data_IF_250137972856
#
_entry.id   IF_250137972856
#
_cell.length_a   1.000
_cell.length_b   1.000
_cell.length_c   1.000
_cell.angle_alpha   90.00
_cell.angle_beta   90.00
_cell.angle_gamma   90.00
#
_symmetry.space_group_name_H-M   'P 1'
#
loop_
_entity.id
_entity.type
_entity.pdbx_description
1 polymer ?
#
# COMPACT_ATOMS: atom_id res chain seq x y z
N UNK A 1 21.15 14.00 -48.67
CA UNK A 1 19.67 12.90 -48.59
C UNK A 1 19.98 11.86 -47.45
N UNK A 2 20.86 11.57 -47.13
CA UNK A 2 21.18 10.72 -46.07
C UNK A 2 20.39 11.23 -44.46
N UNK A 3 21.28 12.73 -44.45
CA UNK A 3 21.14 13.10 -42.75
C UNK A 3 19.78 13.23 -42.16
N UNK A 4 18.82 13.77 -43.15
CA UNK A 4 17.20 14.12 -42.94
C UNK A 4 16.35 12.36 -42.42
N UNK A 5 16.42 11.51 -43.51
CA UNK A 5 16.41 10.49 -42.57
C UNK A 5 16.68 9.79 -41.99
N UNK A 6 17.86 9.89 -41.42
CA UNK A 6 18.55 9.65 -40.38
C UNK A 6 18.01 10.15 -38.94
N UNK A 7 17.39 11.55 -39.22
CA UNK A 7 17.42 12.66 -37.97
C UNK A 7 15.88 12.12 -37.50
N UNK A 8 15.05 11.61 -38.67
CA UNK A 8 13.63 11.35 -38.65
C UNK A 8 13.45 9.94 -37.61
N UNK A 9 14.48 8.87 -38.19
CA UNK A 9 14.36 7.42 -37.72
C UNK A 9 15.05 8.05 -36.14
N UNK A 10 15.34 8.64 -36.29
CA UNK A 10 15.94 8.96 -34.04
C UNK A 10 14.85 9.80 -33.33
N UNK A 11 14.09 10.26 -33.79
CA UNK A 11 13.10 11.09 -33.49
C UNK A 11 11.62 10.18 -33.52
N UNK A 12 11.74 8.75 -33.89
CA UNK A 12 10.53 7.95 -34.05
C UNK A 12 11.21 7.05 -33.29
N UNK A 13 12.14 6.78 -32.50
CA UNK A 13 12.88 5.75 -31.67
C UNK A 13 12.84 6.45 -30.27
N UNK A 14 12.35 7.61 -30.07
CA UNK A 14 12.47 8.23 -29.09
C UNK A 14 11.19 8.23 -28.08
N UNK A 15 10.36 8.23 -29.35
CA UNK A 15 8.62 7.73 -28.76
C UNK A 15 8.40 6.94 -28.77
N UNK A 16 8.70 5.74 -28.89
CA UNK A 16 8.72 4.45 -27.90
C UNK A 16 9.46 4.17 -27.23
N UNK A 17 10.40 4.79 -26.43
CA UNK A 17 10.96 4.29 -25.01
C UNK A 17 10.60 4.84 -23.83
N UNK A 18 9.53 5.94 -23.99
CA UNK A 18 8.49 6.14 -23.19
C UNK A 18 7.26 5.94 -22.96
N UNK A 19 6.81 4.55 -23.96
CA UNK A 19 5.74 4.00 -23.58
C UNK A 19 5.66 2.13 -22.90
N UNK A 20 6.76 2.39 -22.29
CA UNK A 20 6.80 1.20 -22.03
C UNK A 20 7.26 1.33 -20.42
N UNK A 21 7.18 2.81 -19.51
CA UNK A 21 7.52 3.19 -17.86
C UNK A 21 6.20 3.10 -17.47
N UNK A 22 4.69 3.18 -18.45
CA UNK A 22 3.22 3.51 -17.90
C UNK A 22 2.62 1.80 -18.44
N UNK A 23 2.27 1.08 -17.64
CA UNK A 23 2.01 -0.28 -18.34
C UNK A 23 0.49 -0.09 -18.64
N UNK A 24 0.49 0.32 -20.28
CA UNK A 24 -1.03 -0.07 -20.90
C UNK A 24 -0.33 -0.68 -22.01
N UNK A 25 -1.10 -2.01 -22.23
CA UNK A 25 -0.96 -2.77 -23.37
C UNK A 25 -1.86 -1.76 -24.44
N UNK A 26 -1.69 -1.62 -25.57
CA UNK A 26 -2.81 -1.44 -26.55
C UNK A 26 -3.85 -2.35 -26.84
N UNK A 27 -4.56 -2.51 -27.01
CA UNK A 27 -5.75 -3.39 -27.09
C UNK A 27 -5.96 -3.29 -28.82
N UNK A 28 -5.94 -4.01 -29.85
CA UNK A 28 -6.18 -4.37 -31.24
C UNK A 28 -7.47 -4.03 -31.40
N UNK A 29 -7.81 -2.96 -32.54
CA UNK A 29 -9.30 -2.46 -32.52
C UNK A 29 -9.85 -3.80 -32.71
N UNK A 30 -11.15 -3.42 -32.83
CA UNK A 30 -12.41 -4.91 -32.70
C UNK A 30 -12.56 -4.90 -34.13
N UNK A 31 -12.32 -6.20 -34.86
CA UNK A 31 -12.74 -6.33 -35.78
C UNK A 31 -14.35 -6.04 -36.40
N UNK A 32 -14.41 -5.33 -37.40
CA UNK A 32 -15.98 -5.42 -38.53
C UNK A 32 -16.49 -6.30 -38.89
N UNK A 33 -17.46 -7.22 -39.25
CA UNK A 33 -17.90 -7.96 -39.92
C UNK A 33 -17.69 -7.43 -41.30
N UNK A 34 -17.16 -8.35 -42.47
CA UNK A 34 -17.16 -8.06 -43.17
C UNK A 34 -18.75 -7.77 -44.28
N UNK A 35 -19.48 -6.91 -44.19
CA UNK A 35 -20.37 -6.15 -44.74
C UNK A 35 -20.29 -4.93 -44.66
N UNK A 36 -19.71 -3.78 -45.23
CA UNK A 36 -19.84 -2.54 -45.09
C UNK A 36 -18.94 -1.50 -45.99
N UNK A 37 -18.98 -1.39 -47.59
CA UNK A 37 -18.58 -0.52 -48.22
C UNK A 37 -18.74 0.83 -48.27
N UNK A 38 -17.94 2.06 -48.03
CA UNK A 38 -18.61 3.23 -48.13
C UNK A 38 -18.14 4.12 -49.32
N UNK A 39 -18.90 4.96 -49.84
CA UNK A 39 -18.56 5.95 -50.88
C UNK A 39 -17.85 7.00 -50.40
N UNK A 40 -16.54 6.78 -51.26
CA UNK A 40 -15.85 7.90 -51.73
C UNK A 40 -16.63 9.42 -52.40
N UNK A 41 -16.34 10.42 -52.04
CA UNK A 41 -16.24 11.62 -52.99
C UNK A 41 -15.23 11.49 -54.01
N UNK A 42 -15.68 11.60 -55.05
CA UNK A 42 -14.18 12.77 -55.70
C UNK A 42 -14.85 13.78 -56.32
N UNK A 43 -14.33 14.76 -56.88
CA UNK A 43 -14.66 15.79 -57.96
C UNK A 43 -13.91 15.89 -59.03
N UNK A 44 -14.01 16.43 -60.20
CA UNK A 44 -14.78 16.68 -60.74
C UNK A 44 -14.14 16.59 -62.81
N UNK A 45 -15.32 16.48 -63.58
CA UNK A 45 -14.39 16.47 -64.67
C UNK A 45 -16.12 16.10 -65.89
N UNK A 46 -16.06 17.42 -67.06
CA UNK A 46 -16.97 17.95 -68.04
C UNK A 46 -17.61 17.02 -69.02
N UNK A 47 -18.60 17.36 -69.46
CA UNK A 47 -19.08 17.23 -70.50
C UNK A 47 -20.16 15.53 -71.29
N UNK A 48 -20.93 15.77 -72.47
CA UNK A 48 -22.01 15.45 -72.06
C UNK A 48 -23.24 14.66 -72.80
N UNK A 49 -24.50 14.58 -72.20
CA UNK A 49 -25.30 13.80 -72.98
C UNK A 49 -26.45 13.42 -72.46
N UNK A 50 -27.52 14.59 -72.75
CA UNK A 50 -28.98 14.51 -73.34
C UNK A 50 -29.90 12.86 -72.38
N UNK A 51 -30.74 12.92 -71.94
CA UNK A 51 -32.06 12.81 -71.69
C UNK A 51 -32.98 13.71 -70.27
N UNK A 52 -33.73 14.19 -71.35
CA UNK A 52 -35.07 14.87 -70.50
C UNK A 52 -35.79 13.69 -69.45
N UNK A 53 -36.35 14.50 -68.57
CA UNK A 53 -37.22 15.11 -68.36
C UNK A 53 -37.66 14.72 -66.75
N UNK A 54 -39.22 15.99 -66.19
CA UNK A 54 -38.58 17.12 -64.92
C UNK A 54 -38.22 16.72 -63.71
N UNK A 55 -37.58 17.48 -63.20
CA UNK A 55 -37.91 17.94 -62.32
C UNK A 55 -38.82 19.40 -61.52
N UNK A 56 -40.16 18.79 -61.08
CA UNK A 56 -41.11 19.75 -60.81
C UNK A 56 -40.53 20.35 -59.33
N UNK A 57 -40.02 21.75 -59.59
CA UNK A 57 -39.63 22.70 -58.48
C UNK A 57 -40.95 23.18 -58.49
N UNK A 58 -42.09 22.41 -57.36
CA UNK A 58 -43.12 23.13 -56.84
C UNK A 58 -42.85 24.57 -56.33
N UNK A 59 -42.50 25.38 -56.81
CA UNK A 59 -43.38 26.76 -55.98
C UNK A 59 -44.38 26.73 -56.07
N UNK A 60 -45.09 26.45 -54.81
CA UNK A 60 -46.45 27.01 -54.35
C UNK A 60 -46.82 28.45 -55.18
N UNK A 61 -47.10 28.20 -56.11
CA UNK A 61 -47.75 29.32 -57.17
C UNK A 61 -49.51 29.57 -56.90
N UNK A 62 -49.51 30.46 -55.33
CA UNK A 62 -50.90 31.05 -55.77
C UNK A 62 -51.33 31.30 -56.87
N UNK A 63 -52.15 30.57 -57.78
CA UNK A 63 -52.78 31.42 -58.79
C UNK A 63 -53.86 32.35 -57.99
N UNK A 64 -53.86 32.89 -58.05
CA UNK A 64 -55.10 33.99 -57.81
C UNK A 64 -56.32 33.38 -58.50
N UNK A 65 -57.04 33.19 -58.76
CA UNK A 65 -57.92 32.86 -59.20
C UNK A 65 -59.19 33.81 -59.45
N UNK A 66 -58.76 35.07 -60.11
CA UNK A 66 -59.20 36.35 -60.47
C UNK A 66 -60.86 35.81 -60.90
N UNK A 67 -61.32 34.39 -61.82
CA UNK A 67 -62.53 34.19 -61.92
C UNK A 67 -63.71 33.61 -60.90
N UNK A 68 -62.85 32.70 -60.00
CA UNK A 68 -63.49 32.96 -58.58
C UNK A 68 -64.13 33.78 -58.22
N UNK A 69 -63.01 35.13 -57.68
CA UNK A 69 -63.08 36.35 -57.15
C UNK A 69 -64.38 37.16 -58.21
N UNK A 70 -64.59 37.36 -59.53
CA UNK A 70 -65.19 37.77 -60.11
C UNK A 70 -66.87 37.17 -60.22
N UNK A 71 -67.13 35.96 -60.03
CA UNK A 71 -68.12 34.88 -59.62
C UNK A 71 -68.74 35.31 -58.26
N UNK A 72 -67.82 35.43 -56.95
CA UNK A 72 -68.15 35.61 -56.04
C UNK A 72 -68.25 37.45 -55.95
N UNK A 73 -68.05 38.40 -57.02
CA UNK A 73 -68.35 39.34 -56.47
C UNK A 73 -69.78 39.50 -57.03
N UNK A 74 -70.04 38.85 -58.31
CA UNK A 74 -71.23 38.96 -58.80
C UNK A 74 -72.48 38.45 -58.23
N UNK A 75 -72.28 36.82 -56.93
CA UNK A 75 -72.65 36.94 -56.30
C UNK A 75 -73.27 37.08 -54.86
N UNK A 76 -72.09 38.15 -54.26
CA UNK A 76 -72.38 39.30 -53.71
C UNK A 76 -72.99 40.22 -53.63
N UNK A 77 -73.50 40.78 -54.48
CA UNK A 77 -73.94 41.66 -54.83
C UNK A 77 -75.50 41.09 -55.55
N UNK A 78 -76.00 39.93 -56.12
CA UNK A 78 -77.11 39.10 -55.89
C UNK A 78 -77.82 38.75 -54.54
N UNK A 79 -76.68 38.55 -54.01
CA UNK A 79 -76.98 38.32 -52.16
C UNK A 79 -77.70 39.73 -51.57
N UNK A 80 -77.00 41.01 -51.72
CA UNK A 80 -77.56 41.72 -51.16
C UNK A 80 -78.71 42.63 -51.29
N UNK A 81 -78.89 42.08 -52.32
CA UNK A 81 -80.88 42.64 -52.76
C UNK A 81 -81.90 41.79 -52.03
N UNK A 82 -81.22 40.72 -50.94
CA UNK A 82 -82.63 40.04 -50.01
C UNK A 82 -82.30 40.25 -48.77
N UNK A 83 -83.85 40.71 -48.17
CA UNK A 83 -83.26 40.96 -46.60
C UNK A 83 -82.90 40.83 -45.58
N UNK A 84 -82.73 39.31 -45.97
CA UNK A 84 -82.55 38.30 -44.78
C UNK A 84 -81.15 37.63 -45.29
N UNK A 85 -80.70 37.71 -46.48
CA UNK A 85 -79.15 37.97 -47.35
C UNK A 85 -77.84 37.78 -45.59
N UNK A 86 -78.23 38.53 -44.84
CA UNK A 86 -77.09 38.92 -44.03
C UNK A 86 -76.98 37.82 -42.80
N UNK A 87 -78.31 37.54 -42.01
CA UNK A 87 -78.28 36.40 -41.65
C UNK A 87 -78.31 35.12 -41.59
N UNK A 88 -78.75 34.28 -42.96
CA UNK A 88 -78.18 33.54 -43.58
C UNK A 88 -77.02 33.04 -44.01
N UNK A 89 -75.63 34.20 -44.15
CA UNK A 89 -74.51 34.41 -44.50
C UNK A 89 -73.73 34.15 -43.28
N UNK A 90 -74.03 34.80 -42.63
CA UNK A 90 -73.67 34.48 -40.86
C UNK A 90 -73.51 32.83 -40.38
N UNK A 91 -75.02 32.73 -40.31
CA UNK A 91 -74.82 31.42 -40.44
C UNK A 91 -74.43 30.20 -40.72
N UNK A 92 -74.14 30.26 -42.07
CA UNK A 92 -73.08 29.77 -43.08
C UNK A 92 -71.34 29.84 -42.89
N UNK A 93 -71.61 31.09 -42.14
CA UNK A 93 -70.09 31.32 -41.83
C UNK A 93 -69.90 30.65 -40.81
N UNK A 94 -71.30 30.78 -39.94
CA UNK A 94 -71.00 29.92 -38.43
C UNK A 94 -70.70 28.46 -38.31
N UNK A 95 -71.41 27.85 -39.51
CA UNK A 95 -71.33 26.14 -39.69
C UNK A 95 -70.05 25.99 -40.04
N UNK A 96 -69.18 26.98 -41.42
CA UNK A 96 -68.05 26.42 -41.72
C UNK A 96 -67.14 26.94 -40.84
N UNK A 97 -67.19 27.62 -39.65
CA UNK A 97 -66.06 27.55 -38.41
C UNK A 97 -66.26 26.65 -37.62
N UNK A 98 -67.50 26.31 -37.49
CA UNK A 98 -67.66 24.86 -36.60
C UNK A 98 -66.79 23.45 -37.28
N UNK A 99 -67.20 23.22 -38.55
CA UNK A 99 -66.92 22.62 -39.41
C UNK A 99 -65.25 21.98 -39.38
N UNK A 100 -64.39 23.59 -39.68
CA UNK A 100 -63.20 23.79 -39.33
C UNK A 100 -62.58 23.57 -38.05
N UNK A 101 -63.30 23.81 -36.88
CA UNK A 101 -62.86 23.17 -35.84
C UNK A 101 -63.14 21.79 -35.28
N UNK A 102 -64.15 21.33 -35.71
CA UNK A 102 -64.33 19.74 -35.53
C UNK A 102 -62.76 19.21 -36.45
N UNK A 103 -62.81 19.62 -37.79
CA UNK A 103 -61.62 19.03 -38.56
C UNK A 103 -60.12 19.01 -37.72
N UNK A 104 -59.90 20.50 -36.66
CA UNK A 104 -58.70 21.09 -36.10
C UNK A 104 -58.87 19.96 -34.59
N UNK A 105 -60.14 19.83 -34.29
CA UNK A 105 -60.24 18.45 -32.96
C UNK A 105 -60.16 17.34 -33.74
N UNK A 106 -60.22 16.51 -34.79
CA UNK A 106 -59.94 15.04 -34.65
C UNK A 106 -58.66 15.28 -35.52
N UNK A 107 -57.68 16.11 -36.18
CA UNK A 107 -56.57 16.04 -35.96
C UNK A 107 -56.05 16.47 -34.71
N UNK A 108 -56.16 16.93 -34.14
CA UNK A 108 -55.47 17.15 -32.79
C UNK A 108 -55.51 15.81 -31.96
N UNK A 109 -56.79 15.14 -32.38
CA UNK A 109 -57.30 14.03 -31.68
C UNK A 109 -56.09 12.78 -32.02
N UNK A 110 -56.26 12.68 -33.22
CA UNK A 110 -55.32 11.68 -33.98
C UNK A 110 -53.75 12.04 -33.64
N UNK A 111 -53.16 13.39 -33.56
CA UNK A 111 -51.87 13.51 -33.45
C UNK A 111 -51.84 13.31 -32.16
N UNK A 112 -52.18 12.89 -31.38
CA UNK A 112 -52.55 12.70 -29.39
C UNK A 112 -52.34 11.47 -29.52
N UNK A 113 -53.23 10.51 -30.34
CA UNK A 113 -52.61 9.17 -30.33
C UNK A 113 -51.90 8.64 -31.04
N UNK A 114 -51.18 9.06 -32.03
CA UNK A 114 -49.42 9.03 -32.77
C UNK A 114 -48.32 9.38 -31.90
N UNK A 115 -48.57 10.59 -30.88
CA UNK A 115 -47.76 10.73 -30.02
C UNK A 115 -47.53 10.00 -28.83
N UNK A 116 -48.76 8.88 -28.06
CA UNK A 116 -49.12 7.55 -27.28
C UNK A 116 -48.58 6.81 -27.99
N UNK A 117 -48.62 6.20 -28.51
CA UNK A 117 -48.52 5.28 -29.69
C UNK A 117 -46.63 5.30 -29.64
N UNK A 118 -46.67 6.60 -30.44
CA UNK A 118 -44.81 6.86 -30.57
C UNK A 118 -44.02 6.67 -28.77
N UNK A 119 -44.77 7.32 -28.09
CA UNK A 119 -44.14 7.02 -26.42
C UNK A 119 -44.24 5.95 -26.19
N UNK A 120 -45.32 4.97 -26.34
CA UNK A 120 -45.37 3.56 -26.01
C UNK A 120 -43.79 2.61 -26.74
N UNK A 121 -44.32 2.85 -27.57
CA UNK A 121 -42.69 2.29 -28.97
C UNK A 121 -41.47 2.77 -28.36
N UNK A 122 -40.94 3.82 -27.62
CA UNK A 122 -39.85 3.98 -27.05
C UNK A 122 -39.68 3.50 -25.83
N UNK A 123 -40.64 3.34 -25.05
CA UNK A 123 -41.00 2.73 -23.82
C UNK A 123 -40.38 1.11 -23.77
N UNK A 124 -41.58 0.92 -24.94
CA UNK A 124 -41.33 -0.64 -25.16
C UNK A 124 -39.47 -1.25 -25.46
N UNK A 125 -38.86 -0.44 -26.58
CA UNK A 125 -37.36 -0.40 -26.59
C UNK A 125 -36.16 -0.17 -25.94
N UNK A 126 -36.97 0.76 -24.78
CA UNK A 126 -36.05 1.39 -23.95
C UNK A 126 -35.94 -0.21 -22.67
N UNK A 127 -37.07 -0.93 -22.52
CA UNK A 127 -37.26 -1.87 -21.99
C UNK A 127 -36.69 -3.15 -22.33
N UNK A 128 -36.67 -3.38 -23.30
CA UNK A 128 -36.15 -4.55 -24.25
C UNK A 128 -34.47 -4.12 -23.90
N UNK A 129 -34.03 -3.01 -23.93
CA UNK A 129 -32.64 -2.56 -24.02
C UNK A 129 -31.89 -3.08 -22.51
N UNK A 130 -32.80 -2.31 -21.42
CA UNK A 130 -32.12 -3.13 -20.74
C UNK A 130 -32.06 -4.35 -20.31
N UNK A 131 -33.30 -5.11 -20.46
CA UNK A 131 -33.04 -6.36 -20.46
C UNK A 131 -31.39 -6.98 -20.96
N UNK A 132 -31.69 -6.60 -22.02
CA UNK A 132 -30.36 -7.17 -22.86
C UNK A 132 -29.06 -6.58 -22.23
N UNK A 133 -28.97 -5.29 -21.85
CA UNK A 133 -27.93 -4.80 -21.14
C UNK A 133 -27.71 -5.99 -19.75
N UNK A 134 -28.71 -6.00 -19.26
CA UNK A 134 -28.47 -6.74 -18.07
C UNK A 134 -27.92 -8.05 -17.69
N UNK A 135 -28.53 -8.68 -19.26
CA UNK A 135 -28.00 -10.11 -19.41
C UNK A 135 -26.70 -10.03 -19.87
N UNK A 136 -25.99 -9.16 -20.60
CA UNK A 136 -24.83 -8.75 -20.73
C UNK A 136 -23.91 -8.44 -19.65
N UNK A 137 -24.36 -7.62 -19.06
CA UNK A 137 -23.72 -7.28 -17.92
C UNK A 137 -23.34 -8.59 -16.33
N UNK A 138 -24.84 -9.26 -16.37
CA UNK A 138 -24.54 -10.98 -15.90
C UNK A 138 -23.58 -11.56 -16.64
N UNK A 139 -23.56 -11.72 -17.57
CA UNK A 139 -22.64 -12.57 -18.43
C UNK A 139 -20.93 -12.30 -18.34
N UNK A 140 -20.62 -10.34 -18.53
CA UNK A 140 -19.67 -9.79 -18.40
C UNK A 140 -18.92 -9.97 -16.47
N UNK A 141 -19.70 -9.81 -15.66
CA UNK A 141 -19.73 -10.55 -14.57
C UNK A 141 -19.30 -11.84 -13.99
N UNK A 142 -19.89 -12.68 -14.65
CA UNK A 142 -19.61 -14.09 -14.38
C UNK A 142 -18.26 -14.36 -15.09
N UNK A 143 -18.01 -13.73 -16.17
CA UNK A 143 -16.90 -14.39 -16.65
C UNK A 143 -15.41 -13.45 -15.80
N UNK A 144 -16.05 -12.46 -15.38
CA UNK A 144 -14.79 -11.51 -14.84
C UNK A 144 -14.46 -12.38 -13.03
N UNK A 145 -15.75 -13.04 -12.46
CA UNK A 145 -15.38 -13.85 -11.34
C UNK A 145 -14.65 -15.16 -11.18
N UNK A 146 -14.85 -15.89 -12.87
CA UNK A 146 -14.33 -16.86 -13.01
C UNK A 146 -12.61 -16.55 -13.27
N UNK A 147 -12.36 -15.38 -13.81
CA UNK A 147 -11.12 -14.98 -14.58
C UNK A 147 -10.26 -15.02 -12.75
N UNK A 148 -10.82 -14.33 -12.22
CA UNK A 148 -10.69 -13.75 -10.34
C UNK A 148 -10.32 -15.05 -9.91
N UNK A 149 -11.69 -16.16 -10.02
CA UNK A 149 -11.15 -17.32 -9.22
C UNK A 149 -9.64 -18.15 -10.17
N UNK A 150 -9.37 -18.18 -11.26
CA UNK A 150 -8.62 -18.54 -11.84
C UNK A 150 -7.08 -17.92 -11.49
N UNK A 151 -7.31 -16.76 -11.50
CA UNK A 151 -5.86 -15.88 -11.12
C UNK A 151 -5.44 -16.52 -9.47
N UNK A 152 -6.64 -16.19 -8.59
CA UNK A 152 -6.40 -16.91 -7.29
C UNK A 152 -5.51 -18.21 -7.15
N UNK A 153 -6.24 -19.21 -7.80
CA UNK A 153 -5.75 -20.73 -7.69
C UNK A 153 -4.39 -20.87 -8.14
N UNK A 154 -3.92 -19.82 -9.60
CA UNK A 154 -2.38 -19.70 -9.83
C UNK A 154 -1.47 -19.61 -8.87
N UNK A 155 -2.05 -18.16 -8.74
CA UNK A 155 -1.19 -17.44 -7.38
C UNK A 155 -0.75 -18.67 -6.26
N UNK A 156 -2.19 -19.19 -5.69
CA UNK A 156 -1.68 -20.41 -4.66
C UNK A 156 -1.01 -21.29 -5.31
N UNK A 157 -1.11 -21.89 -6.19
CA UNK A 157 0.33 -23.11 -6.88
C UNK A 157 1.53 -22.30 -6.81
N UNK A 158 1.24 -21.24 -7.70
CA UNK A 158 3.13 -20.66 -7.51
C UNK A 158 3.36 -20.72 -5.73
N UNK A 159 3.04 -20.06 -5.18
CA UNK A 159 3.29 -19.86 -3.72
C UNK A 159 3.49 -21.49 -2.91
N UNK A 160 2.61 -22.40 -3.84
CA UNK A 160 2.79 -24.12 -3.28
C UNK A 160 4.04 -24.27 -3.69
N UNK A 161 4.27 -24.01 -4.71
CA UNK A 161 5.59 -24.59 -5.48
C UNK A 161 6.99 -23.85 -5.23
N UNK A 162 6.53 -22.87 -4.45
CA UNK A 162 7.81 -22.12 -4.10
C UNK A 162 8.27 -22.53 -2.45
N UNK A 163 7.18 -23.16 -2.02
CA UNK A 163 7.35 -23.52 -0.79
C UNK A 163 7.64 -24.75 -0.42
N UNK A 164 7.41 -25.76 -1.30
CA UNK A 164 8.26 -26.90 -1.69
C UNK A 164 9.45 -27.09 -2.40
N UNK A 165 9.86 -26.22 -2.96
CA UNK A 165 11.33 -25.91 -3.65
C UNK A 165 12.08 -25.23 -2.32
N UNK A 166 11.71 -24.48 -1.49
CA UNK A 166 12.21 -23.63 -0.22
C UNK A 166 12.77 -25.04 0.98
N UNK A 167 11.27 -25.63 1.15
CA UNK A 167 11.87 -26.91 1.77
C UNK A 167 12.56 -28.26 1.46
N UNK A 168 12.89 -28.67 0.34
CA UNK A 168 13.74 -28.82 -0.59
C UNK A 168 15.26 -28.62 -0.68
N UNK A 169 14.85 -27.40 -0.04
CA UNK A 169 16.79 -26.25 -0.47
C UNK A 169 16.79 -26.52 1.42
N UNK A 170 16.30 -25.97 2.55
CA UNK A 170 16.38 -26.47 3.32
C UNK A 170 16.54 -27.96 4.30
N UNK A 171 15.78 -28.82 3.37
CA UNK A 171 16.46 -30.20 4.16
C UNK A 171 17.88 -30.64 3.19
N UNK A 172 18.04 -30.01 2.31
CA UNK A 172 19.39 -30.18 1.70
C UNK A 172 19.99 -29.77 2.36
N UNK A 173 20.31 -28.42 2.76
CA UNK A 173 20.94 -27.65 4.06
C UNK A 173 21.60 -28.59 5.06
N UNK A 174 20.16 -28.85 6.04
CA UNK A 174 20.34 -29.90 7.32
C UNK A 174 20.95 -30.55 7.01
N UNK A 175 21.16 -32.23 5.51
CA UNK A 175 21.49 -32.79 5.21
C UNK A 175 23.42 -32.59 5.20
N UNK A 176 23.29 -31.30 5.03
CA UNK A 176 25.18 -31.03 4.30
C UNK A 176 25.68 -30.48 5.61
N UNK A 177 24.74 -30.00 6.45
CA UNK A 177 25.10 -29.34 7.96
C UNK A 177 25.54 -30.27 9.14
N UNK A 178 24.39 -31.38 8.99
CA UNK A 178 24.51 -32.89 9.81
C UNK A 178 26.17 -33.57 8.98
N UNK A 179 26.18 -33.62 7.74
CA UNK A 179 27.09 -33.95 7.45
C UNK A 179 28.53 -33.23 7.99
N UNK A 180 29.12 -32.44 7.73
CA UNK A 180 29.64 -31.68 8.36
C UNK A 180 29.97 -31.92 9.68
N UNK A 181 29.13 -32.08 10.39
CA UNK A 181 28.98 -32.15 11.67
C UNK A 181 29.56 -32.97 12.56
N UNK A 182 29.09 -34.54 11.80
CA UNK A 182 29.56 -35.66 11.94
C UNK A 182 30.97 -36.40 11.84
N UNK A 183 31.28 -35.44 10.49
CA UNK A 183 32.98 -35.41 10.31
C UNK A 183 33.66 -34.76 11.53
N UNK A 184 33.58 -33.23 11.66
CA UNK A 184 34.01 -32.48 13.15
C UNK A 184 34.20 -33.21 14.34
N UNK A 185 32.99 -34.19 14.38
CA UNK A 185 32.60 -35.29 15.61
C UNK A 185 33.96 -36.42 15.67
N UNK A 186 34.27 -36.99 14.23
CA UNK A 186 34.46 -37.97 14.09
C UNK A 186 36.47 -37.12 14.03
N UNK A 187 36.25 -36.41 13.36
CA UNK A 187 37.85 -35.65 13.52
C UNK A 187 38.32 -35.47 15.06
N UNK A 188 37.32 -34.79 15.98
CA UNK A 188 37.34 -34.51 17.19
C UNK A 188 38.03 -36.33 17.88
N UNK A 189 36.79 -36.92 17.94
CA UNK A 189 37.16 -38.11 18.60
C UNK A 189 38.76 -39.15 18.29
N UNK A 190 38.91 -38.82 17.05
CA UNK A 190 40.21 -39.23 16.58
C UNK A 190 41.50 -38.51 16.92
N UNK A 191 41.13 -37.36 16.99
CA UNK A 191 42.23 -36.14 18.05
C UNK A 191 42.20 -36.53 19.64
N UNK A 192 41.15 -36.79 19.99
CA UNK A 192 40.91 -37.21 21.63
C UNK A 192 41.77 -38.72 21.86
N UNK A 193 41.35 -39.26 21.03
CA UNK A 193 42.02 -41.03 20.74
C UNK A 193 43.37 -40.78 20.76
N UNK A 194 43.49 -40.13 19.98
CA UNK A 194 44.94 -39.88 19.94
C UNK A 194 46.13 -39.22 20.83
N UNK A 195 45.38 -37.97 21.55
CA UNK A 195 45.79 -37.34 22.80
C UNK A 195 45.45 -38.28 24.18
N UNK A 196 44.81 -39.36 24.31
CA UNK A 196 44.59 -39.99 25.35
C UNK A 196 46.11 -41.31 25.20
N UNK A 197 45.83 -41.90 23.92
CA UNK A 197 47.36 -42.69 23.75
C UNK A 197 48.50 -42.24 24.05
N UNK A 198 48.85 -40.71 23.49
CA UNK A 198 49.59 -40.19 23.73
C UNK A 198 50.41 -40.04 25.37
N UNK A 199 48.74 -39.66 26.43
CA UNK A 199 49.00 -39.39 27.96
C UNK A 199 49.12 -40.79 28.41
N UNK A 200 48.23 -41.29 27.87
CA UNK A 200 48.80 -42.91 28.73
C UNK A 200 50.35 -43.46 28.66
N UNK A 201 50.72 -43.25 27.22
CA UNK A 201 52.23 -43.69 27.01
C UNK A 201 53.35 -42.59 28.11
N UNK A 202 53.04 -41.32 27.97
CA UNK A 202 53.68 -40.64 28.88
C UNK A 202 53.41 -41.22 30.31
N UNK A 203 52.31 -41.07 30.81
CA UNK A 203 51.87 -41.75 32.34
C UNK A 203 52.76 -42.80 32.79
N UNK A 204 52.98 -43.90 31.76
CA UNK A 204 53.69 -45.06 32.12
C UNK A 204 55.35 -45.11 31.78
N UNK A 205 55.59 -44.13 31.20
CA UNK A 205 57.04 -43.57 31.12
C UNK A 205 57.26 -43.06 32.37
N UNK A 206 56.44 -42.30 32.88
CA UNK A 206 57.01 -40.94 34.07
C UNK A 206 56.67 -42.40 35.23
N UNK A 207 55.33 -43.28 35.18
CA UNK A 207 55.55 -44.23 36.37
C UNK A 207 56.69 -45.04 36.24
N UNK A 208 57.38 -45.96 35.25
CA UNK A 208 58.33 -46.27 35.21
C UNK A 208 59.60 -45.67 35.82
N UNK A 209 59.62 -44.44 35.64
CA UNK A 209 61.17 -43.40 35.93
C UNK A 209 60.72 -43.43 37.69
N UNK A 210 59.54 -43.25 38.10
CA UNK A 210 59.50 -42.56 39.21
C UNK A 210 59.31 -44.02 39.67
N UNK A 211 59.20 -45.56 39.34
CA UNK A 211 59.18 -46.47 40.18
C UNK A 211 60.95 -47.26 40.22
N UNK A 212 61.60 -46.76 39.25
CA UNK A 212 63.43 -46.44 39.23
C UNK A 212 63.72 -45.56 40.38
N UNK A 213 63.29 -44.45 40.44
CA UNK A 213 63.85 -43.66 41.42
C UNK A 213 63.34 -43.40 43.05
N UNK A 214 62.85 -44.29 42.88
CA UNK A 214 61.86 -44.98 44.35
C UNK A 214 62.52 -46.16 44.75
N UNK A 215 63.03 -46.77 43.82
CA UNK A 215 64.23 -48.09 44.37
C UNK A 215 65.30 -47.15 44.65
N UNK A 216 66.01 -46.09 44.06
CA UNK A 216 67.29 -45.61 44.75
C UNK A 216 67.17 -44.59 45.84
N UNK A 217 66.01 -44.20 46.17
CA UNK A 217 66.03 -42.97 47.19
C UNK A 217 65.37 -43.88 48.05
N UNK A 218 65.63 -44.90 48.65
CA UNK A 218 64.54 -45.65 49.65
C UNK A 218 65.50 -45.42 51.20
N UNK A 219 66.42 -45.07 51.13
CA UNK A 219 67.44 -44.59 52.11
C UNK A 219 67.53 -43.61 52.86
N UNK A 220 66.87 -42.29 52.22
CA UNK A 220 67.33 -40.80 52.16
C UNK A 220 65.85 -40.28 52.81
N UNK A 221 64.60 -40.91 53.09
CA UNK A 221 63.30 -40.20 52.90
C UNK A 221 62.48 -40.46 54.03
N UNK A 222 63.56 -41.60 54.95
CA UNK A 222 62.64 -42.60 56.29
C UNK A 222 63.20 -42.01 57.29
N UNK A 223 64.08 -40.71 57.39
CA UNK A 223 64.44 -40.16 58.53
C UNK A 223 63.91 -38.57 58.19
N UNK A 224 63.85 -37.75 57.04
CA UNK A 224 63.14 -36.83 57.09
C UNK A 224 61.05 -36.87 57.43
N UNK A 225 60.43 -37.86 57.25
CA UNK A 225 59.36 -38.11 57.52
C UNK A 225 58.90 -38.48 59.19
N UNK A 226 59.89 -38.64 59.83
CA UNK A 226 59.61 -38.65 61.47
C UNK A 226 59.25 -37.38 61.91
N UNK A 227 60.33 -35.85 61.85
CA UNK A 227 59.96 -34.85 62.37
C UNK A 227 58.89 -34.10 62.23
N UNK A 228 58.37 -34.57 60.64
CA UNK A 228 57.44 -33.59 60.25
C UNK A 228 55.37 -34.16 60.53
N UNK A 229 55.80 -35.44 61.20
CA UNK A 229 54.19 -35.90 61.56
C UNK A 229 53.44 -35.53 62.83
N UNK A 230 54.29 -35.32 64.02
CA UNK A 230 53.71 -34.89 65.20
C UNK A 230 53.29 -33.13 65.35
N UNK A 231 53.70 -32.16 64.05
CA UNK A 231 52.82 -30.94 64.31
C UNK A 231 51.25 -30.62 63.53
N UNK A 232 51.83 -31.50 62.44
CA UNK A 232 50.48 -31.09 61.55
C UNK A 232 49.57 -31.85 61.44
N UNK A 233 49.68 -33.00 62.22
CA UNK A 233 48.61 -33.97 62.52
C UNK A 233 47.06 -33.65 63.29
N UNK A 234 47.33 -32.38 64.55
CA UNK A 234 46.53 -32.16 65.32
C UNK A 234 45.83 -30.95 65.23
N UNK A 235 46.46 -30.14 64.54
CA UNK A 235 45.33 -28.80 64.40
C UNK A 235 44.63 -28.93 63.10
N UNK A 236 45.17 -29.65 61.79
CA UNK A 236 44.09 -29.69 60.73
C UNK A 236 43.09 -30.46 61.02
N UNK A 237 42.98 -31.47 61.76
CA UNK A 237 41.63 -32.18 62.57
C UNK A 237 41.08 -31.74 63.37
N UNK A 238 41.06 -30.37 64.16
CA UNK A 238 40.40 -30.05 64.50
C UNK A 238 39.58 -29.02 63.92
N UNK A 239 40.28 -28.65 62.56
CA UNK A 239 39.99 -27.31 62.06
C UNK A 239 38.64 -27.98 61.47
N UNK A 240 39.20 -29.15 60.24
CA UNK A 240 37.83 -29.68 60.08
C UNK A 240 37.15 -30.44 60.53
N UNK A 241 36.92 -31.36 61.58
CA UNK A 241 36.05 -31.25 62.57
C UNK A 241 34.85 -30.58 62.93
N UNK A 242 35.82 -29.42 63.52
CA UNK A 242 34.87 -28.52 64.56
C UNK A 242 33.63 -27.37 62.90
N UNK A 243 35.03 -27.30 61.67
CA UNK A 243 33.84 -26.94 60.81
C UNK A 243 33.24 -27.56 59.92
N UNK A 244 33.55 -29.09 59.42
CA UNK A 244 32.90 -29.92 59.34
C UNK A 244 31.76 -30.72 60.06
N UNK A 245 31.41 -30.35 61.73
CA UNK A 245 30.55 -30.69 62.41
C UNK A 245 29.39 -29.30 62.33
N UNK A 246 29.90 -28.56 62.27
CA UNK A 246 28.68 -27.26 62.10
C UNK A 246 27.71 -26.75 61.12
N UNK A 247 29.16 -27.54 59.98
CA UNK A 247 28.79 -27.52 58.41
C UNK A 247 27.74 -28.61 58.20
N UNK A 248 27.96 -30.68 58.80
CA UNK A 248 27.31 -31.44 58.63
C UNK A 248 26.11 -31.39 59.39
N UNK A 249 25.91 -30.55 60.58
CA UNK A 249 24.55 -30.36 61.40
C UNK A 249 23.50 -29.42 60.74
N UNK A 250 23.68 -28.06 60.21
CA UNK A 250 23.44 -27.45 59.40
C UNK A 250 22.90 -28.37 58.01
N UNK A 251 23.75 -28.51 57.25
CA UNK A 251 23.26 -29.43 56.25
C UNK A 251 22.61 -30.75 56.07
N UNK A 252 22.38 -31.24 57.47
CA UNK A 252 21.59 -32.56 57.74
C UNK A 252 20.14 -32.21 58.37
N UNK A 253 20.26 -31.00 58.83
CA UNK A 253 19.36 -30.30 59.17
C UNK A 253 18.71 -29.63 58.00
N UNK A 254 19.06 -28.98 57.02
CA UNK A 254 18.26 -28.73 55.88
C UNK A 254 18.18 -29.63 54.59
N UNK A 255 18.94 -30.92 54.94
CA UNK A 255 18.69 -32.06 53.58
C UNK A 255 17.45 -32.96 54.23
N UNK A 256 17.32 -33.31 56.23
CA UNK A 256 16.39 -33.98 56.64
C UNK A 256 14.91 -32.85 56.14
N UNK A 257 14.89 -31.57 56.37
CA UNK A 257 13.97 -30.85 56.10
C UNK A 257 13.51 -31.10 54.48
N UNK A 258 12.06 -31.89 54.36
CA UNK A 258 11.86 -31.98 52.72
C UNK A 258 11.13 -30.54 52.51
N UNK A 259 10.61 -29.88 52.95
CA UNK A 259 10.47 -28.26 52.30
C UNK A 259 11.30 -27.07 52.23
N UNK A 260 12.08 -27.55 53.26
CA UNK A 260 13.35 -26.49 53.14
C UNK A 260 14.35 -26.97 51.71
N UNK A 261 14.59 -28.04 51.84
CA UNK A 261 15.39 -28.48 50.62
C UNK A 261 14.49 -28.00 49.33
N UNK A 262 12.98 -28.08 49.32
CA UNK A 262 12.34 -28.57 48.21
C UNK A 262 12.07 -26.70 48.31
N UNK A 263 12.39 -25.75 48.70
CA UNK A 263 11.65 -24.43 48.72
C UNK A 263 13.37 -24.14 47.97
N UNK A 264 14.61 -24.69 48.56
CA UNK A 264 15.72 -24.25 48.08
C UNK A 264 16.23 -24.58 46.52
N UNK A 265 15.87 -25.81 46.29
CA UNK A 265 16.07 -26.52 44.64
C UNK A 265 14.69 -25.27 43.87
N UNK A 266 13.44 -24.90 44.38
CA UNK A 266 12.81 -24.47 43.58
C UNK A 266 13.42 -22.92 43.61
N UNK A 267 14.18 -22.11 44.46
CA UNK A 267 14.07 -21.01 44.60
C UNK A 267 15.29 -20.45 43.75
N UNK A 268 16.66 -21.92 43.79
CA UNK A 268 17.84 -21.57 42.44
C UNK A 268 17.47 -21.60 41.34
N UNK A 269 16.60 -23.24 40.92
CA UNK A 269 15.60 -23.34 39.66
C UNK A 269 15.36 -22.30 38.80
N UNK A 270 14.43 -21.41 40.36
CA UNK A 270 13.48 -20.21 39.02
C UNK A 270 14.67 -19.01 39.06
N UNK A 271 15.42 -19.10 40.18
CA UNK A 271 16.83 -17.97 39.44
C UNK A 271 17.59 -17.99 38.19
N UNK A 272 18.11 -20.02 38.46
CA UNK A 272 18.54 -20.10 37.04
C UNK A 272 18.20 -19.67 35.68
N UNK A 273 16.28 -20.04 36.00
CA UNK A 273 15.31 -20.05 34.96
C UNK A 273 15.49 -18.42 34.44
N UNK A 274 15.38 -17.45 35.42
CA UNK A 274 15.40 -15.90 35.70
C UNK A 274 16.45 -15.36 34.74
N UNK A 275 17.58 -16.04 35.49
CA UNK A 275 18.89 -15.52 34.74
C UNK A 275 19.26 -16.09 33.58
N UNK A 276 18.32 -17.13 32.72
CA UNK A 276 18.57 -17.46 31.36
C UNK A 276 17.46 -16.39 30.42
N UNK A 277 15.96 -16.54 31.28
CA UNK A 277 15.36 -15.74 30.29
C UNK A 277 15.43 -13.93 30.26
N UNK A 278 16.32 -13.50 31.47
CA UNK A 278 17.06 -12.52 31.16
C UNK A 278 18.14 -12.31 30.15
N UNK A 279 19.41 -13.07 30.33
CA UNK A 279 20.10 -13.27 29.31
C UNK A 279 19.82 -13.47 27.79
N UNK A 280 18.57 -14.42 27.42
CA UNK A 280 18.28 -14.68 26.08
C UNK A 280 17.15 -13.93 25.46
N UNK A 281 16.42 -13.16 26.70
CA UNK A 281 14.84 -12.64 26.45
C UNK A 281 15.45 -11.14 26.10
N UNK A 282 16.55 -10.36 26.82
CA UNK A 282 17.02 -8.93 26.59
C UNK A 282 17.10 -8.78 25.26
N UNK A 283 17.43 -9.35 24.17
CA UNK A 283 18.22 -9.02 22.72
C UNK A 283 17.13 -8.95 22.04
N UNK A 284 15.78 -9.90 22.03
CA UNK A 284 14.35 -9.72 21.58
C UNK A 284 13.39 -8.43 21.44
N UNK A 285 13.37 -8.75 23.75
CA UNK A 285 12.89 -7.23 23.92
C UNK A 285 13.33 -6.00 23.65
N UNK A 286 15.19 -5.80 23.07
CA UNK A 286 15.76 -4.60 22.79
C UNK A 286 15.23 -4.34 21.49
N UNK A 287 15.49 -5.06 20.64
CA UNK A 287 14.62 -4.79 19.25
C UNK A 287 13.29 -4.56 19.03
N UNK A 288 12.56 -5.32 19.82
CA UNK A 288 11.10 -4.95 19.64
C UNK A 288 11.24 -3.68 20.25
N UNK A 289 11.51 -3.44 21.81
CA UNK A 289 11.87 -2.16 22.24
C UNK A 289 12.30 -0.80 20.87
N UNK A 290 13.18 -0.68 20.55
CA UNK A 290 13.70 -0.56 19.31
C UNK A 290 13.09 -0.49 18.20
N UNK A 291 12.34 -1.42 17.69
CA UNK A 291 11.01 -0.71 16.65
C UNK A 291 9.96 -0.25 17.09
N UNK A 292 9.71 -0.28 18.11
CA UNK A 292 8.52 0.87 18.20
C UNK A 292 8.74 2.25 19.16
N UNK A 293 9.97 2.74 19.85
CA UNK A 293 10.25 3.43 20.80
C UNK A 293 11.81 4.07 20.10
N UNK A 294 12.53 3.62 18.94
CA UNK A 294 13.28 4.08 18.21
C UNK A 294 13.18 5.06 17.20
N UNK A 295 14.14 6.27 16.89
CA UNK A 295 13.75 6.56 15.30
C UNK A 295 14.51 5.80 14.78
N UNK A 296 13.12 5.67 13.40
CA UNK A 296 14.01 4.71 11.90
C UNK A 296 15.28 5.51 11.79
N UNK A 297 16.03 4.61 10.75
CA UNK A 297 16.88 5.37 10.44
C UNK A 297 17.00 6.44 9.30
N UNK A 298 15.52 6.62 8.55
CA UNK A 298 15.30 7.16 7.33
C UNK A 298 14.84 8.39 7.81
N UNK A 299 14.73 8.56 9.12
CA UNK A 299 13.87 9.81 9.69
C UNK A 299 15.25 10.60 10.11
N UNK A 300 15.36 11.55 9.98
CA UNK A 300 16.32 12.90 9.76
C UNK A 300 15.76 13.98 11.02
N UNK A 301 14.72 14.12 11.15
CA UNK A 301 14.38 15.47 11.77
C UNK A 301 12.49 14.94 12.50
N UNK A 302 12.28 14.72 13.97
CA UNK A 302 11.22 14.35 14.47
C UNK A 302 10.92 15.38 15.70
N UNK A 303 9.27 15.56 15.82
CA UNK A 303 9.25 16.06 16.91
C UNK A 303 8.23 15.20 18.14
N UNK A 304 8.22 13.93 17.68
CA UNK A 304 8.28 12.41 18.53
C UNK A 304 9.26 12.55 20.05
N UNK A 305 8.74 12.70 21.00
CA UNK A 305 9.60 12.81 22.12
C UNK A 305 10.04 11.27 22.30
N UNK A 306 11.18 10.65 22.19
CA UNK A 306 11.34 9.46 22.78
C UNK A 306 12.19 9.40 24.21
N UNK A 307 11.88 8.49 24.80
CA UNK A 307 11.83 8.15 26.17
C UNK A 307 13.43 8.57 26.38
N UNK A 308 14.32 8.28 25.86
CA UNK A 308 15.99 8.45 25.52
C UNK A 308 15.71 9.96 26.17
N UNK A 309 15.13 10.53 25.21
CA UNK A 309 15.38 12.19 24.81
C UNK A 309 14.70 12.65 26.11
N UNK A 310 14.01 12.10 26.28
CA UNK A 310 12.91 12.87 27.83
C UNK A 310 14.05 12.68 29.29
N UNK A 311 14.75 11.44 29.01
CA UNK A 311 15.47 11.11 30.03
C UNK A 311 17.03 12.61 30.13
N UNK A 312 17.28 12.66 28.90
CA UNK A 312 18.14 13.19 28.76
C UNK A 312 18.34 14.96 28.70
N UNK A 313 16.87 15.36 28.30
CA UNK A 313 16.10 16.23 28.51
C UNK A 313 15.14 16.52 28.87
N UNK A 314 14.97 16.75 30.29
CA UNK A 314 13.54 17.01 30.55
C UNK A 314 12.98 18.36 30.43
N UNK A 315 13.56 19.48 30.60
CA UNK A 315 13.32 20.52 30.73
C UNK A 315 12.76 20.87 29.72
N UNK A 316 13.41 20.62 28.21
CA UNK A 316 13.42 21.16 26.73
C UNK A 316 12.07 20.65 26.60
N UNK A 317 11.71 18.84 26.63
CA UNK A 317 10.65 18.45 26.64
C UNK A 317 9.36 19.10 27.14
N UNK A 318 9.14 19.54 28.59
CA UNK A 318 8.19 20.18 29.53
C UNK A 318 8.16 21.47 28.25
N UNK A 319 8.91 21.88 28.32
CA UNK A 319 8.89 23.36 27.47
C UNK A 319 8.32 22.99 25.68
N UNK A 320 7.98 22.09 25.46
CA UNK A 320 8.07 21.67 24.30
C UNK A 320 6.35 20.75 23.92
N UNK A 321 6.15 20.46 25.13
CA UNK A 321 4.77 20.13 25.35
C UNK A 321 3.92 21.07 25.52
N UNK A 322 4.24 22.17 26.55
CA UNK A 322 3.28 23.21 26.97
C UNK A 322 3.53 24.35 25.86
N UNK A 323 3.69 24.24 24.70
CA UNK A 323 3.68 25.42 23.93
C UNK A 323 2.56 25.36 23.19
N UNK A 324 1.97 26.74 23.44
CA UNK A 324 0.81 27.42 22.73
C UNK A 324 0.50 27.11 21.39
N UNK A 325 -0.20 26.47 20.79
CA UNK A 325 -0.88 26.61 18.59
C UNK A 325 -0.32 27.89 18.71
N UNK A 326 0.50 28.17 17.63
CA UNK A 326 0.31 28.89 16.92
C UNK A 326 -0.26 28.81 15.33
N UNK A 327 -0.40 30.21 14.99
CA UNK A 327 -0.80 30.33 13.53
C UNK A 327 0.02 29.46 12.60
N UNK A 328 -0.36 28.61 11.77
CA UNK A 328 -0.01 27.67 10.26
C UNK A 328 0.89 28.19 9.63
N UNK A 329 0.52 30.06 8.82
CA UNK A 329 1.35 30.99 8.53
C UNK A 329 2.19 31.50 8.67
N UNK A 330 2.69 31.75 10.29
CA UNK A 330 3.11 32.87 10.83
C UNK A 330 4.64 32.79 10.20
N UNK A 331 4.62 33.74 9.40
CA UNK A 331 6.42 34.00 8.89
C UNK A 331 6.46 33.37 7.31
N UNK A 332 5.47 32.72 6.59
CA UNK A 332 5.18 32.13 5.52
C UNK A 332 4.58 33.40 4.76
N UNK A 333 5.41 33.82 3.71
CA UNK A 333 5.15 35.19 2.73
C UNK A 333 4.43 34.40 1.50
N UNK A 334 3.45 34.68 1.37
CA UNK A 334 2.45 33.70 0.28
C UNK A 334 1.45 34.70 -0.78
N UNK A 335 1.38 33.84 -2.32
CA UNK A 335 0.15 34.87 -2.71
C UNK A 335 -1.23 34.73 -2.25
N UNK A 336 -2.43 36.08 -2.24
CA UNK A 336 -3.23 35.65 -1.10
C UNK A 336 -3.91 34.24 -1.49
N UNK A 337 -3.83 34.11 -2.82
CA UNK A 337 -4.88 32.61 -3.29
C UNK A 337 -3.92 31.20 -2.35
N UNK A 338 -2.74 31.21 -2.95
CA UNK A 338 -1.91 29.85 -2.24
C UNK A 338 -2.32 30.26 -0.37
N UNK A 339 -1.98 31.45 0.35
CA UNK A 339 -2.29 31.23 2.08
C UNK A 339 -3.91 30.72 2.12
N UNK A 340 -4.50 31.14 0.81
CA UNK A 340 -6.27 30.53 1.22
C UNK A 340 -6.49 28.86 1.28
N UNK A 341 -5.69 29.05 0.10
CA UNK A 341 -5.58 27.20 0.19
C UNK A 341 -5.23 26.47 1.11
N UNK A 342 -3.86 26.93 1.30
CA UNK A 342 -2.68 26.04 2.58
C UNK A 342 -3.70 26.27 4.27
N UNK A 343 -4.60 27.82 4.28
CA UNK A 343 -5.08 27.87 5.81
C UNK A 343 -6.17 26.77 5.73
N UNK A 344 -7.14 26.48 4.72
CA UNK A 344 -8.14 25.63 4.48
C UNK A 344 -7.36 24.11 4.44
N UNK A 345 -6.70 23.49 4.40
CA UNK A 345 -5.51 22.68 4.36
C UNK A 345 -5.40 22.32 5.79
N UNK A 346 -5.04 23.56 6.56
CA UNK A 346 -4.44 23.78 8.16
C UNK A 346 -5.53 23.35 8.75
N UNK A 347 -6.87 23.85 8.55
CA UNK A 347 -8.18 24.03 9.44
C UNK A 347 -9.15 22.41 9.09
N UNK A 348 -8.63 21.93 7.78
CA UNK A 348 -9.42 21.00 7.30
C UNK A 348 -8.54 19.40 8.47
N UNK A 349 -7.15 19.56 8.12
CA UNK A 349 -6.04 18.91 9.53
C UNK A 349 -6.67 18.88 10.15
N UNK A 350 -6.80 20.03 11.28
CA UNK A 350 -6.83 20.30 12.44
C UNK A 350 -8.43 19.42 12.94
N UNK A 351 -9.22 19.47 12.07
CA UNK A 351 -10.54 19.15 12.18
C UNK A 351 -10.93 17.72 12.20
N UNK A 352 -10.38 17.32 10.77
CA UNK A 352 -9.77 15.49 10.43
C UNK A 352 -9.24 15.08 12.00
N UNK A 353 -8.46 15.35 12.50
CA UNK A 353 -7.81 15.08 13.81
C UNK A 353 -8.49 14.87 14.88
N UNK A 354 -9.52 16.03 15.11
CA UNK A 354 -10.74 16.38 16.16
C UNK A 354 -11.52 15.35 16.00
N UNK A 355 -12.11 15.09 14.44
CA UNK A 355 -13.05 14.32 14.27
C UNK A 355 -12.55 12.51 14.14
N UNK A 356 -11.39 11.90 13.97
CA UNK A 356 -10.32 11.07 14.02
C UNK A 356 -11.23 10.43 12.29
N UNK A 357 -11.16 11.69 11.52
CA UNK A 357 -11.31 11.53 9.82
C UNK A 357 -9.95 10.78 9.07
N UNK A 358 -10.34 10.23 8.26
CA UNK A 358 -8.78 9.80 6.95
C UNK A 358 -8.14 11.30 6.90
N UNK A 359 -6.54 11.34 6.57
CA UNK A 359 -6.08 11.96 6.73
C UNK A 359 -5.94 12.23 4.96
N UNK A 360 -5.36 13.41 4.38
CA UNK A 360 -5.25 14.05 3.18
C UNK A 360 -3.75 13.31 2.50
N UNK A 361 -3.42 13.07 1.76
CA UNK A 361 -1.80 13.31 0.82
C UNK A 361 -1.82 14.47 0.16
N UNK A 362 -0.73 15.63 0.32
CA UNK A 362 -0.56 16.70 -0.22
C UNK A 362 1.02 16.59 -0.71
N UNK A 363 0.70 17.44 -1.90
CA UNK A 363 2.29 17.56 -2.77
C UNK A 363 2.69 18.83 -2.62
N UNK A 364 4.16 19.36 -2.19
CA UNK A 364 4.51 20.62 -2.06
C UNK A 364 5.37 20.53 -3.23
N UNK A 365 5.07 21.35 -4.88
CA UNK A 365 5.60 21.47 -5.65
C UNK A 365 6.30 22.51 -5.63
N UNK A 366 7.65 23.23 -5.94
CA UNK A 366 8.23 24.55 -6.20
C UNK A 366 9.54 24.52 -6.17
N UNK A 367 10.31 25.70 -6.16
CA UNK A 367 11.96 26.21 -6.14
C UNK A 367 12.26 25.99 -5.17
N UNK A 368 13.60 25.48 -4.45
CA UNK A 368 13.81 24.99 -3.18
C UNK A 368 14.15 26.03 -2.49
N UNK A 369 13.85 26.54 -1.13
CA UNK A 369 13.79 27.45 -0.06
C UNK A 369 12.48 28.22 -0.15
N UNK A 370 11.31 27.80 -1.44
CA UNK A 370 10.03 28.56 -1.25
C UNK A 370 8.99 28.21 0.03
N UNK A 371 9.85 27.74 1.01
CA UNK A 371 9.20 27.92 2.94
C UNK A 371 8.41 26.44 2.59
N UNK A 372 8.13 25.22 1.87
CA UNK A 372 7.38 24.19 1.74
C UNK A 372 7.61 23.39 2.69
N UNK A 373 8.73 23.14 3.45
CA UNK A 373 9.43 22.19 4.39
C UNK A 373 9.03 23.20 6.41
N UNK A 374 9.12 24.60 5.48
CA UNK A 374 8.63 24.82 7.17
C UNK A 374 6.90 25.23 7.55
N UNK A 375 6.48 25.16 6.07
CA UNK A 375 5.09 25.10 6.00
C UNK A 375 4.50 23.57 6.73
N UNK A 376 5.44 22.09 6.36
CA UNK A 376 4.47 21.13 6.90
C UNK A 376 5.16 20.97 8.18
N UNK A 377 6.16 21.78 8.67
CA UNK A 377 6.46 22.09 10.09
C UNK A 377 5.19 22.53 11.04
N UNK A 378 4.89 23.35 10.62
CA UNK A 378 3.87 24.48 10.90
C UNK A 378 2.37 24.11 11.40
N UNK A 379 2.15 23.46 10.33
CA UNK A 379 1.05 22.85 9.84
C UNK A 379 0.72 21.51 10.98
N UNK A 380 2.06 20.81 11.28
CA UNK A 380 1.86 19.74 11.96
C UNK A 380 1.79 20.15 13.24
N UNK A 381 2.44 21.37 14.12
CA UNK A 381 2.36 21.97 14.85
C UNK A 381 1.49 22.63 15.50
N UNK A 382 0.54 23.58 14.07
CA UNK A 382 -0.79 23.86 14.56
C UNK A 382 -2.13 22.92 14.52
N UNK A 383 -1.57 21.47 14.13
CA UNK A 383 -2.92 20.78 14.44
C UNK A 383 -2.51 19.62 15.19
N UNK A 384 -1.45 19.99 16.03
CA UNK A 384 -1.14 19.39 17.20
C UNK A 384 -0.76 17.85 17.39
N UNK A 385 -0.05 17.18 15.93
CA UNK A 385 0.85 16.56 15.46
C UNK A 385 1.93 16.12 15.51
N UNK A 386 2.48 14.87 15.94
CA UNK A 386 4.08 14.85 15.87
C UNK A 386 4.60 15.26 14.00
N UNK A 387 5.76 15.62 13.78
CA UNK A 387 6.03 15.56 12.59
C UNK A 387 7.30 14.58 12.33
N UNK A 388 7.49 14.04 11.28
CA UNK A 388 8.58 13.14 10.79
C UNK A 388 9.03 14.03 9.56
N UNK A 389 10.57 13.86 9.01
CA UNK A 389 11.17 14.39 7.58
C UNK A 389 12.10 13.35 7.35
N UNK A 390 12.09 12.83 6.69
CA UNK A 390 12.97 11.65 5.24
C UNK A 390 13.07 12.65 4.65
N UNK A 391 14.42 12.21 3.85
CA UNK A 391 14.92 12.48 2.90
C UNK A 391 14.79 10.82 1.96
N UNK A 392 13.92 11.71 0.48
CA UNK A 392 14.04 10.61 -0.77
C UNK A 392 15.50 9.86 -1.10
N UNK A 393 16.32 11.48 -1.02
CA UNK A 393 17.58 10.54 -1.25
C UNK A 393 18.16 9.63 -0.44
N UNK A 394 18.20 9.61 1.27
CA UNK A 394 18.38 8.31 1.80
C UNK A 394 17.91 6.71 1.19
N UNK A 395 16.56 6.97 0.89
CA UNK A 395 15.87 5.84 0.29
C UNK A 395 16.43 5.21 -0.65
N UNK A 396 17.02 5.67 -1.93
CA UNK A 396 17.65 5.62 -3.39
C UNK A 396 18.65 4.60 -2.91
N UNK A 397 20.08 4.80 -3.02
CA UNK A 397 20.94 3.97 -2.06
C UNK A 397 20.62 2.41 -1.63
N UNK A 398 19.90 2.72 -0.94
CA UNK A 398 19.29 1.16 0.07
C UNK A 398 18.40 0.01 -0.81
N UNK A 399 18.36 0.23 -1.98
CA UNK A 399 17.88 -0.65 -3.17
C UNK A 399 16.90 -1.25 -2.99
N UNK A 400 16.85 -2.43 -2.62
CA UNK A 400 15.72 -3.33 -2.20
C UNK A 400 15.54 -3.54 -0.89
N UNK A 401 16.28 -2.88 0.42
CA UNK A 401 16.31 -2.76 1.66
C UNK A 401 15.13 -1.08 1.89
N UNK A 402 15.09 -0.80 0.90
CA UNK A 402 14.40 0.71 0.87
C UNK A 402 12.83 0.65 0.79
N UNK A 403 12.43 -0.38 0.47
CA UNK A 403 11.24 -0.81 0.89
C UNK A 403 11.02 -0.91 2.38
N UNK A 404 11.81 -1.98 2.62
CA UNK A 404 11.26 -2.50 4.45
C UNK A 404 12.07 -1.10 5.19
N UNK A 405 12.89 -0.36 4.72
CA UNK A 405 13.23 0.76 5.76
C UNK A 405 11.85 1.73 5.48
N UNK A 406 11.22 1.69 4.73
CA UNK A 406 9.70 2.59 4.36
C UNK A 406 8.81 1.87 5.64
N UNK A 407 8.32 0.60 5.14
CA UNK A 407 7.79 0.04 6.22
C UNK A 407 7.62 -0.15 7.40
N UNK A 408 9.28 0.21 8.08
CA UNK A 408 9.54 0.10 9.30
C UNK A 408 9.28 1.91 9.92
N UNK A 409 9.24 3.21 8.59
CA UNK A 409 8.70 4.23 8.95
C UNK A 409 7.30 4.34 9.04
N UNK A 410 6.38 4.11 8.30
CA UNK A 410 5.22 4.05 8.86
C UNK A 410 4.54 3.00 9.96
N UNK A 411 5.05 1.85 10.25
CA UNK A 411 4.85 1.06 11.29
C UNK A 411 5.14 1.96 12.85
N UNK A 412 6.14 2.42 12.31
CA UNK A 412 6.75 3.72 13.31
C UNK A 412 5.55 4.75 13.67
N UNK A 413 5.64 5.40 12.29
CA UNK A 413 4.15 6.25 12.55
C UNK A 413 2.90 6.48 13.46
N UNK A 414 2.39 4.58 12.67
CA UNK A 414 1.18 4.74 13.10
C UNK A 414 1.00 3.91 14.70
N UNK A 415 2.45 3.91 15.43
CA UNK A 415 2.67 3.83 16.77
C UNK A 415 2.26 5.16 17.69
N UNK A 416 2.39 6.13 16.64
CA UNK A 416 2.16 7.77 17.38
C UNK A 416 0.83 7.83 17.84
N UNK A 417 0.52 7.92 19.53
CA UNK A 417 -0.61 8.76 20.08
C UNK A 417 -1.12 9.69 19.76
N UNK A 418 -0.49 10.97 19.40
CA UNK A 418 -0.66 12.29 18.87
C UNK A 418 -1.25 12.13 17.34
N UNK A 419 -1.11 11.33 16.53
CA UNK A 419 -1.07 11.21 14.90
C UNK A 419 0.56 11.61 14.19
N UNK A 420 0.68 11.59 13.19
CA UNK A 420 1.82 11.88 12.67
C UNK A 420 2.21 12.22 10.94
N UNK A 421 2.55 13.60 11.03
CA UNK A 421 2.86 14.23 9.58
C UNK A 421 4.05 13.84 8.83
N UNK A 422 3.92 12.63 8.31
CA UNK A 422 5.06 12.40 6.92
C UNK A 422 5.82 13.36 5.62
N UNK A 423 6.69 13.85 6.16
CA UNK A 423 7.13 14.84 4.81
C UNK A 423 8.37 14.15 4.29
N UNK A 424 8.32 13.78 3.14
CA UNK A 424 9.28 12.91 2.15
C UNK A 424 9.56 14.08 1.25
N UNK A 425 10.75 14.02 1.70
CA UNK A 425 11.91 15.39 0.98
C UNK A 425 12.41 14.78 -0.41
N UNK A 426 11.85 15.37 -1.70
CA UNK A 426 12.54 14.68 -2.99
C UNK A 426 13.29 16.46 -3.36
N UNK A 427 14.87 15.43 -3.37
CA UNK A 427 15.39 16.31 -4.55
C UNK A 427 16.03 15.76 -5.45
N UNK A 428 15.35 16.57 -6.73
CA UNK A 428 16.16 16.39 -7.86
C UNK A 428 16.72 17.14 -8.15
N UNK A 429 18.24 16.40 -7.62
CA UNK A 429 19.47 16.87 -7.84
C UNK A 429 19.36 16.58 -9.76
N UNK A 430 19.94 17.52 -10.91
CA UNK A 430 19.75 17.66 -11.66
C UNK A 430 20.35 16.48 -12.51
N UNK A 431 19.46 15.56 -13.15
CA UNK A 431 20.10 14.14 -14.47
C UNK A 431 20.19 14.49 -15.47
#
# INVERSE_FOLDING_TARGET
>A
MSDVEETIKRIQSQKGVMSWLFGVKPTPPPELPADFNPPQGGAPQDKPGQGQQPQQSSRMAYSFDSTALERAAKAAKELERFPNAKEALELSRMQELTRQKEVEQQTKQLEAQIQAMKSDQTRIAEEERRKTLNEETKHARARSDYQDQLARKRAEEELAMKARMQEESLRKQEESVKKQESLRKATIEHELALKHKYELEKIDAETRARAKAARENRDVNLEQMKLHEEENRKTVIEKIKTSGAVIGAGLQEFLSDKTKMTAAVGTLTALAVGWYVAKRGTGVVARYAEARLGKPSLVRETSRITPLETLKHPIKVAKTVFRPKHDPLKGVVLSPNAERQLRDIAITTANTRRNKGLFRNVLFYGPPGTGKTLFAKSLAQHSGLDYAILTGGDIAPMGRDGVSAIHKVFDWAQSSRKGLVVQILFSFSHI
#
